data_IF_535861445074
#
_entry.id   IF_535861445074
#
_cell.length_a   1.000
_cell.length_b   1.000
_cell.length_c   1.000
_cell.angle_alpha   90.00
_cell.angle_beta   90.00
_cell.angle_gamma   90.00
#
_symmetry.space_group_name_H-M   'P 1'
#
loop_
_entity.id
_entity.type
_entity.pdbx_description
1 polymer ?
#
# COMPACT_ATOMS: atom_id res chain seq x y z
N UNK A 1 28.79 -11.76 5.49
CA UNK A 1 27.91 -11.94 4.47
C UNK A 1 26.72 -10.65 4.37
N UNK A 2 26.69 -9.76 3.73
CA UNK A 2 25.56 -9.30 3.07
C UNK A 2 24.32 -10.34 2.53
N UNK A 3 23.25 -10.04 3.25
CA UNK A 3 22.16 -10.78 2.00
C UNK A 3 21.27 -10.20 1.44
N UNK A 4 21.82 -10.01 0.27
CA UNK A 4 21.55 -9.43 -1.01
C UNK A 4 19.24 -9.41 -0.47
N UNK A 5 19.22 -8.51 -0.63
CA UNK A 5 17.37 -8.21 -0.93
C UNK A 5 16.63 -8.23 -2.39
N UNK A 6 16.43 -9.29 -2.26
CA UNK A 6 15.75 -9.02 -3.70
C UNK A 6 14.90 -7.85 -4.09
N UNK A 7 14.73 -7.55 -5.21
CA UNK A 7 14.36 -6.74 -6.16
C UNK A 7 12.91 -6.39 -5.58
N UNK A 8 12.21 -7.70 -5.76
CA UNK A 8 10.93 -7.67 -5.24
C UNK A 8 10.89 -6.82 -3.91
N UNK A 9 11.16 -6.35 -3.33
CA UNK A 9 11.67 -6.24 -1.16
C UNK A 9 11.83 -4.72 -1.67
N UNK A 10 12.40 -3.92 -2.61
CA UNK A 10 12.64 -2.75 -2.70
C UNK A 10 11.83 -1.35 -2.60
N UNK A 11 10.40 -2.04 -3.39
CA UNK A 11 9.28 -0.75 -3.24
C UNK A 11 8.38 -0.50 -1.60
N UNK A 12 8.75 0.98 -2.07
CA UNK A 12 7.88 1.53 -1.21
C UNK A 12 7.20 2.56 -1.74
N UNK A 13 5.91 2.25 -0.76
CA UNK A 13 4.61 3.08 -1.22
C UNK A 13 4.85 4.40 -0.82
N UNK A 14 3.71 4.99 -1.48
CA UNK A 14 3.69 6.64 -1.06
C UNK A 14 2.72 7.39 -0.52
N UNK A 15 1.37 6.00 -0.31
CA UNK A 15 0.44 6.08 0.84
C UNK A 15 0.06 4.94 1.78
N UNK A 16 -0.27 4.59 2.53
CA UNK A 16 -0.78 3.44 3.31
C UNK A 16 -2.40 3.61 3.30
N UNK A 17 -3.05 2.64 3.55
CA UNK A 17 -4.34 2.28 3.31
C UNK A 17 -5.32 0.84 3.90
N UNK A 18 -5.91 0.79 4.71
CA UNK A 18 -6.91 -0.31 5.18
C UNK A 18 -7.79 -0.60 4.63
N UNK A 19 -7.80 -2.15 4.31
CA UNK A 19 -8.98 -2.30 4.00
C UNK A 19 -10.03 -2.66 5.04
N UNK A 20 -11.49 -3.16 4.65
CA UNK A 20 -12.15 -3.76 4.97
C UNK A 20 -11.95 -4.92 6.49
N UNK A 21 -11.31 -5.46 5.91
CA UNK A 21 -10.28 -6.70 7.42
C UNK A 21 -9.55 -5.58 7.80
N UNK A 22 -9.46 -4.48 8.00
CA UNK A 22 -8.38 -3.99 9.16
C UNK A 22 -6.99 -4.28 8.26
N UNK A 23 -6.55 -5.02 7.19
CA UNK A 23 -5.64 -4.95 6.80
C UNK A 23 -4.74 -4.12 5.99
N UNK A 24 -3.76 -3.59 6.54
CA UNK A 24 -2.75 -2.68 6.05
C UNK A 24 -2.34 -2.87 4.41
N UNK A 25 -2.20 -1.74 3.73
CA UNK A 25 -1.80 -2.46 2.07
C UNK A 25 -1.29 -1.01 1.91
N UNK A 26 -0.22 -1.03 0.89
CA UNK A 26 0.65 0.60 0.52
C UNK A 26 0.20 0.06 -0.99
N UNK A 27 0.19 1.83 -1.77
CA UNK A 27 0.16 1.95 -2.84
C UNK A 27 1.13 2.73 -3.40
N UNK A 28 1.57 2.24 -5.09
CA UNK A 28 2.51 3.16 -5.66
C UNK A 28 1.97 4.96 -5.94
N UNK A 29 0.52 4.50 -6.41
CA UNK A 29 0.34 4.98 -7.23
C UNK A 29 -1.41 5.33 -6.62
N UNK A 30 -2.15 6.76 -6.31
CA UNK A 30 -3.45 6.83 -6.80
C UNK A 30 -3.83 7.59 -7.59
N UNK A 31 -5.13 8.07 -8.18
CA UNK A 31 -5.53 8.18 -8.65
C UNK A 31 -7.09 8.10 -9.46
N UNK A 32 -7.85 9.29 -9.42
CA UNK A 32 -9.36 9.68 -9.93
C UNK A 32 -9.38 9.54 -11.38
N UNK A 33 -10.45 8.60 -11.48
CA UNK A 33 -11.11 8.25 -12.93
C UNK A 33 -11.86 8.89 -13.39
N UNK A 34 -12.21 8.80 -14.48
CA UNK A 34 -13.27 9.55 -15.28
C UNK A 34 -14.83 9.39 -14.13
N UNK A 35 -15.21 8.16 -13.80
CA UNK A 35 -16.43 7.91 -13.25
C UNK A 35 -16.46 8.60 -12.19
N UNK A 36 -15.27 9.13 -11.65
CA UNK A 36 -15.20 8.91 -9.97
C UNK A 36 -14.88 8.57 -9.34
N UNK A 37 -14.29 7.08 -9.66
CA UNK A 37 -13.96 6.14 -9.04
C UNK A 37 -12.67 6.18 -8.38
N UNK A 38 -11.81 5.76 -7.44
CA UNK A 38 -10.61 6.05 -7.29
C UNK A 38 -9.91 4.67 -7.14
N UNK A 39 -8.30 4.68 -7.75
CA UNK A 39 -8.20 3.41 -8.56
C UNK A 39 -6.33 3.74 -8.00
N UNK A 40 -6.27 2.38 -6.93
CA UNK A 40 -4.82 2.36 -6.50
C UNK A 40 -3.56 1.39 -7.81
N UNK A 41 -2.96 2.11 -8.17
CA UNK A 41 -1.61 1.16 -8.93
C UNK A 41 -0.79 0.74 -7.92
N UNK A 42 -0.19 -0.48 -8.70
CA UNK A 42 1.07 -1.04 -7.45
C UNK A 42 1.28 -1.09 -6.35
N UNK A 43 -0.18 -2.06 -5.74
CA UNK A 43 -0.72 -2.62 -4.60
C UNK A 43 0.45 -3.27 -3.45
N UNK A 44 1.16 -2.41 -2.43
CA UNK A 44 2.01 -3.08 -1.83
C UNK A 44 1.05 -4.15 -0.95
N UNK A 45 2.01 -4.83 0.12
CA UNK A 45 1.68 -5.35 1.26
C UNK A 45 2.97 -5.43 2.49
N UNK A 46 2.95 -5.21 3.22
CA UNK A 46 3.92 -5.40 4.50
C UNK A 46 4.11 -6.52 5.14
N UNK A 47 5.43 -7.20 4.84
CA UNK A 47 6.28 -8.43 5.20
C UNK A 47 5.30 -8.65 6.62
N UNK A 48 5.07 -9.45 7.28
CA UNK A 48 4.62 -9.83 8.54
C UNK A 48 5.14 -11.51 9.04
N UNK A 49 5.62 -11.41 10.23
CA UNK A 49 6.09 -13.27 10.87
C UNK A 49 5.42 -13.96 9.99
N UNK A 50 3.97 -13.89 10.15
CA UNK A 50 3.18 -15.76 9.31
C UNK A 50 4.04 -15.56 7.66
N UNK A 51 4.07 -14.47 7.47
CA UNK A 51 5.01 -14.60 6.02
C UNK A 51 6.43 -15.19 5.67
N UNK A 52 6.86 -15.38 6.87
CA UNK A 52 8.35 -15.68 7.08
C UNK A 52 8.37 -17.15 7.12
N UNK A 53 7.35 -17.91 6.93
CA UNK A 53 7.96 -19.59 6.13
C UNK A 53 7.84 -19.84 4.99
N UNK A 54 7.60 -18.19 4.14
CA UNK A 54 8.09 -18.33 2.77
C UNK A 54 9.28 -17.32 2.33
N UNK A 55 9.57 -16.36 3.37
CA UNK A 55 10.52 -15.36 2.86
C UNK A 55 11.54 -15.45 4.07
N UNK A 56 12.62 -15.07 3.94
CA UNK A 56 13.87 -14.77 4.76
C UNK A 56 13.22 -14.05 5.85
N UNK A 57 14.41 -14.23 7.13
CA UNK A 57 13.87 -13.52 8.18
C UNK A 57 14.24 -11.26 7.86
N UNK A 58 15.61 -11.65 7.24
CA UNK A 58 15.56 -10.02 6.86
C UNK A 58 15.19 -9.29 5.92
N UNK A 59 13.72 -9.54 5.52
CA UNK A 59 12.80 -8.94 4.76
C UNK A 59 11.41 -8.57 5.59
N UNK A 60 11.40 -8.78 6.91
CA UNK A 60 10.64 -8.76 7.35
C UNK A 60 10.68 -7.29 8.34
N UNK A 61 8.74 -6.64 7.74
CA UNK A 61 8.73 -4.88 7.93
C UNK A 61 9.27 -4.37 6.54
N UNK A 62 9.63 -4.99 5.25
CA UNK A 62 9.15 -4.75 4.15
C UNK A 62 8.24 -4.87 3.12
N UNK A 63 7.94 -3.85 2.06
CA UNK A 63 7.14 -3.77 1.58
C UNK A 63 7.35 -4.78 0.15
N UNK A 64 5.89 -5.94 -0.09
CA UNK A 64 6.46 -6.78 -1.11
C UNK A 64 5.53 -6.46 -2.27
N UNK A 65 5.13 -6.61 -3.72
CA UNK A 65 3.85 -6.67 -4.56
C UNK A 65 3.18 -7.91 -4.13
N UNK A 66 1.71 -7.06 -4.00
CA UNK A 66 0.28 -7.99 -3.76
C UNK A 66 -0.46 -7.61 -4.58
N UNK A 67 -0.44 -6.89 -5.44
CA UNK A 67 -1.69 -7.27 -6.26
C UNK A 67 -1.38 -5.67 -7.85
N UNK A 68 -1.62 -5.79 -8.74
CA UNK A 68 -1.90 -5.32 -9.70
C UNK A 68 -2.39 -3.86 -9.15
N UNK A 69 -3.83 -3.62 -9.56
CA UNK A 69 -4.74 -2.80 -9.31
C UNK A 69 -6.00 -2.80 -7.92
N UNK A 70 -6.07 -1.90 -6.86
CA UNK A 70 -7.44 -1.98 -6.76
C UNK A 70 -8.53 -0.82 -7.03
N UNK A 71 -10.02 -1.24 -6.99
CA UNK A 71 -10.77 0.21 -7.48
C UNK A 71 -11.89 0.30 -6.36
N UNK A 72 -11.68 1.92 -5.74
CA UNK A 72 -12.90 1.90 -4.86
C UNK A 72 -13.90 2.64 -5.54
N UNK A 73 -15.47 2.48 -5.04
CA UNK A 73 -16.45 3.88 -5.18
C UNK A 73 -15.57 5.14 -5.01
N UNK A 74 -16.22 6.04 -4.85
CA UNK A 74 -16.16 7.50 -4.34
C UNK A 74 -16.36 7.13 -2.62
N UNK A 75 -17.44 6.74 -2.58
CA UNK A 75 -18.33 6.44 -0.97
C UNK A 75 -16.92 5.15 -0.17
N UNK A 76 -16.58 4.25 -1.39
CA UNK A 76 -15.47 3.17 -0.39
C UNK A 76 -14.37 4.15 0.13
N UNK A 77 -13.81 4.71 -0.65
CA UNK A 77 -12.66 5.11 -0.83
C UNK A 77 -12.36 6.47 0.44
N UNK A 78 -13.83 7.33 0.77
CA UNK A 78 -13.61 7.92 1.54
C UNK A 78 -13.84 7.40 3.05
N UNK A 79 -14.62 6.25 3.22
CA UNK A 79 -14.52 5.27 4.71
C UNK A 79 -12.74 4.50 4.35
N UNK A 80 -11.54 5.07 3.99
CA UNK A 80 -10.60 4.42 3.99
C UNK A 80 -9.68 5.29 5.05
N UNK A 81 -9.14 4.74 5.96
CA UNK A 81 -7.90 5.62 6.77
C UNK A 81 -6.40 5.38 5.78
N UNK A 82 -6.57 6.65 4.83
CA UNK A 82 -5.56 6.79 4.60
C UNK A 82 -4.44 7.61 4.95
N UNK A 83 -3.02 7.38 4.59
CA UNK A 83 -1.66 8.07 5.10
C UNK A 83 -0.74 7.89 4.55
N UNK A 84 -0.52 9.52 4.47
CA UNK A 84 1.04 9.93 3.80
C UNK A 84 2.02 8.88 4.02
N UNK A 85 2.77 7.67 3.53
CA UNK A 85 3.60 7.15 3.80
C UNK A 85 5.34 7.66 4.11
N UNK A 86 5.08 8.91 3.48
CA UNK A 86 6.47 9.86 4.24
C UNK A 86 6.63 10.62 5.25
N UNK A 87 5.28 11.23 5.72
CA UNK A 87 5.25 12.01 6.70
C UNK A 87 4.41 11.27 8.00
N UNK A 88 3.92 10.21 8.13
CA UNK A 88 3.14 9.44 8.39
C UNK A 88 1.41 9.61 9.31
N UNK A 89 1.02 10.99 8.43
CA UNK A 89 0.15 11.92 8.55
C UNK A 89 -0.84 10.98 8.12
N UNK A 90 -2.00 10.93 8.72
CA UNK A 90 -3.71 10.66 8.34
C UNK A 90 -4.35 12.00 7.98
N UNK A 91 -5.05 11.38 6.02
CA UNK A 91 -5.33 12.24 5.21
C UNK A 91 -6.51 11.73 5.13
N UNK A 92 -7.08 12.83 4.75
CA UNK A 92 -8.97 11.87 3.56
C UNK A 92 -8.42 10.89 2.31
N UNK A 93 -9.07 11.26 1.51
CA UNK A 93 -9.07 10.57 0.28
C UNK A 93 -8.54 11.84 -1.09
N UNK A 94 -9.14 13.40 -0.60
CA UNK A 94 -8.24 13.96 -1.37
C UNK A 94 -7.20 14.70 -1.25
N UNK A 95 -6.55 14.38 -0.14
CA UNK A 95 -5.61 14.52 0.50
C UNK A 95 -4.61 13.23 -0.27
N UNK A 96 -5.15 12.45 0.15
CA UNK A 96 -4.49 11.16 -0.79
C UNK A 96 -4.29 11.05 -2.37
N UNK A 97 -5.39 11.71 -2.82
CA UNK A 97 -4.86 12.01 -4.37
C UNK A 97 -4.11 13.10 -4.76
N UNK A 98 -3.30 13.81 -3.41
CA UNK A 98 -2.60 14.99 -3.84
C UNK A 98 -1.24 14.41 -3.40
N UNK A 99 -0.82 13.28 -3.35
CA UNK A 99 0.56 12.55 -3.00
C UNK A 99 1.12 12.34 -4.42
#
# INVERSE_FOLDING_TARGET
MSVEIPDEFSSVPVLTFKTLKNTELGALEITRDEDGSVVLTGILKLVTESMLQSYPRSVLGKWTPNRARIRYTAEEAAGRDWKNYATGETVDVDGALAI
#
